data_IF_428571069038
#
_entry.id   IF_428571069038
#
_cell.length_a   1.000
_cell.length_b   1.000
_cell.length_c   1.000
_cell.angle_alpha   90.00
_cell.angle_beta   90.00
_cell.angle_gamma   90.00
#
_symmetry.space_group_name_H-M   'P 1'
#
loop_
_entity.id
_entity.type
_entity.pdbx_description
1 polymer ?
#
# COMPACT_ATOMS: atom_id res chain seq x y z
N UNK A 1 -16.17 -27.06 5.01
CA UNK A 1 -15.45 -25.70 5.66
C UNK A 1 -16.81 -24.81 5.57
N UNK A 2 -17.19 -25.20 7.20
CA UNK A 2 -18.62 -24.16 8.17
C UNK A 2 -18.31 -22.41 7.52
N UNK A 3 -19.09 -22.38 7.05
CA UNK A 3 -19.32 -20.53 6.44
C UNK A 3 -20.19 -20.20 7.73
N UNK A 4 -19.02 -20.32 9.01
CA UNK A 4 -19.98 -19.34 9.93
C UNK A 4 -20.14 -17.88 9.21
N UNK A 5 -21.83 -17.46 9.81
CA UNK A 5 -22.02 -15.91 9.50
C UNK A 5 -21.41 -15.36 9.75
N UNK A 6 -20.28 -14.62 8.87
CA UNK A 6 -19.76 -13.04 9.32
C UNK A 6 -21.16 -12.34 9.32
N UNK A 7 -21.46 -11.29 10.31
CA UNK A 7 -22.00 -10.58 10.62
C UNK A 7 -22.10 -9.63 9.51
N UNK A 8 -23.23 -9.11 9.03
CA UNK A 8 -23.87 -8.52 8.21
C UNK A 8 -22.98 -7.04 8.28
N UNK A 9 -22.61 -6.68 9.75
CA UNK A 9 -21.84 -5.60 10.02
C UNK A 9 -20.52 -5.55 9.82
N UNK A 10 -20.01 -6.67 10.05
CA UNK A 10 -18.48 -7.10 9.49
C UNK A 10 -18.27 -6.95 7.81
N UNK A 11 -19.29 -7.11 6.90
CA UNK A 11 -19.04 -7.11 5.55
C UNK A 11 -18.97 -4.87 5.11
N UNK A 12 -19.67 -4.56 6.48
CA UNK A 12 -19.87 -3.00 6.09
C UNK A 12 -18.53 -2.65 6.50
N UNK A 13 -17.53 -2.98 7.61
CA UNK A 13 -16.77 -2.56 7.77
C UNK A 13 -15.17 -3.06 6.89
N UNK A 14 -15.81 -3.76 5.75
CA UNK A 14 -14.45 -4.42 4.66
C UNK A 14 -14.32 -3.21 3.62
N UNK A 15 -12.80 -3.01 3.11
CA UNK A 15 -12.61 -1.75 2.63
C UNK A 15 -13.16 -1.48 0.94
N UNK A 16 -13.89 -2.04 0.78
CA UNK A 16 -14.78 -1.78 -0.05
C UNK A 16 -15.53 -0.38 -0.10
N UNK A 17 -16.22 -0.44 1.03
CA UNK A 17 -17.27 0.62 1.98
C UNK A 17 -16.44 1.47 2.12
N UNK A 18 -15.05 1.75 2.49
CA UNK A 18 -14.54 2.90 3.04
C UNK A 18 -14.60 4.23 2.01
N UNK A 19 -14.23 5.32 2.67
CA UNK A 19 -14.13 6.43 1.85
C UNK A 19 -12.72 6.57 1.40
N UNK A 20 -12.38 7.36 0.05
CA UNK A 20 -11.29 7.53 -0.79
C UNK A 20 -10.30 7.78 0.40
N UNK A 21 -10.42 8.73 1.68
CA UNK A 21 -9.45 8.94 2.60
C UNK A 21 -9.55 8.50 3.83
N UNK A 22 -9.95 7.11 4.05
CA UNK A 22 -10.18 6.32 5.11
C UNK A 22 -9.00 5.23 4.43
N UNK A 23 -9.24 4.59 3.03
CA UNK A 23 -8.43 4.06 2.08
C UNK A 23 -7.45 4.74 2.60
N UNK A 24 -6.30 5.45 2.74
CA UNK A 24 -5.13 6.18 2.16
C UNK A 24 -4.58 6.30 3.76
N UNK A 25 -5.34 6.64 4.76
CA UNK A 25 -4.86 7.10 5.87
C UNK A 25 -5.10 4.90 6.45
N UNK A 26 -5.39 4.41 6.23
CA UNK A 26 -5.17 2.88 6.25
C UNK A 26 -3.54 2.48 6.05
N UNK A 27 -3.36 2.83 4.38
CA UNK A 27 -1.88 2.76 3.91
C UNK A 27 -0.67 3.83 4.67
N UNK A 28 -0.43 5.27 5.04
CA UNK A 28 0.20 5.87 5.61
C UNK A 28 0.15 4.56 6.96
N UNK A 29 -1.11 4.64 8.05
CA UNK A 29 -0.67 3.78 9.09
C UNK A 29 -0.12 2.73 8.87
N UNK A 30 -0.06 2.03 7.77
CA UNK A 30 0.28 0.88 7.41
C UNK A 30 1.97 1.07 7.01
N UNK A 31 2.47 2.28 6.61
CA UNK A 31 3.85 2.48 6.30
C UNK A 31 4.38 2.59 7.79
N UNK A 32 3.32 3.59 8.50
CA UNK A 32 3.96 3.20 10.07
C UNK A 32 4.50 2.20 10.97
N UNK A 33 3.29 1.39 11.09
CA UNK A 33 3.52 0.36 11.67
C UNK A 33 4.58 -0.88 10.81
N UNK A 34 4.97 -1.10 9.92
CA UNK A 34 5.98 -1.52 9.37
C UNK A 34 6.90 -1.06 9.85
N UNK A 35 7.38 0.40 9.97
CA UNK A 35 8.71 1.18 10.04
C UNK A 35 9.17 0.95 11.79
N UNK A 36 7.81 1.13 12.46
CA UNK A 36 8.24 0.51 14.15
C UNK A 36 8.47 -0.59 13.58
N UNK A 37 8.18 -1.67 13.12
CA UNK A 37 8.76 -3.40 12.90
C UNK A 37 7.14 -3.81 13.72
N UNK A 38 6.19 -3.24 14.18
CA UNK A 38 5.13 -4.09 14.77
C UNK A 38 4.84 -4.70 14.07
N UNK A 39 4.37 -5.33 12.05
CA UNK A 39 4.49 -6.18 11.20
C UNK A 39 5.43 -6.95 10.83
N UNK A 40 5.79 -8.32 11.13
CA UNK A 40 6.91 -8.91 10.84
C UNK A 40 6.84 -8.80 9.13
N UNK A 41 8.01 -8.21 8.35
CA UNK A 41 7.86 -8.21 6.91
C UNK A 41 7.59 -9.45 6.46
N UNK A 42 8.54 -10.49 6.75
CA UNK A 42 8.31 -11.95 6.25
C UNK A 42 7.33 -12.52 6.12
N UNK A 43 6.68 -12.04 7.19
CA UNK A 43 4.82 -12.76 7.28
C UNK A 43 4.29 -12.05 6.51
N UNK A 44 4.41 -10.33 5.69
CA UNK A 44 3.60 -9.97 5.43
C UNK A 44 3.94 -10.38 3.60
N UNK A 45 5.36 -10.33 3.52
CA UNK A 45 5.44 -10.75 2.29
C UNK A 45 4.83 -11.91 1.42
N UNK A 46 4.88 -12.74 2.98
CA UNK A 46 4.89 -14.44 2.47
C UNK A 46 3.36 -14.14 2.31
N UNK A 47 2.46 -13.96 2.80
CA UNK A 47 0.66 -13.93 2.53
C UNK A 47 0.72 -13.03 0.84
N UNK A 48 1.31 -12.16 1.41
CA UNK A 48 1.14 -11.53 -0.29
C UNK A 48 1.74 -12.01 -1.51
N UNK A 49 2.73 -12.39 -0.99
CA UNK A 49 3.38 -13.50 -2.13
C UNK A 49 2.35 -14.56 -2.43
N UNK A 50 1.66 -15.39 -1.83
CA UNK A 50 0.64 -16.09 -2.05
C UNK A 50 -0.48 -15.62 -2.98
N UNK A 51 -1.01 -14.55 -2.63
CA UNK A 51 -1.51 -13.80 -3.34
C UNK A 51 -1.35 -13.10 -4.76
N UNK A 52 -0.08 -13.02 -4.89
CA UNK A 52 0.14 -12.54 -5.89
C UNK A 52 0.20 -13.56 -7.15
N UNK A 53 0.56 -15.17 -6.75
CA UNK A 53 0.18 -16.20 -7.57
C UNK A 53 -1.42 -16.63 -8.22
N UNK A 54 -2.01 -15.57 -7.60
CA UNK A 54 -3.47 -15.17 -8.31
C UNK A 54 -3.38 -14.03 -9.43
N UNK A 55 -2.07 -12.78 -9.40
CA UNK A 55 -2.28 -11.29 -9.52
C UNK A 55 -0.98 -11.28 -9.74
N UNK A 56 -0.11 -11.58 -11.06
CA UNK A 56 1.08 -10.87 -11.67
C UNK A 56 1.84 -9.51 -11.53
N UNK A 57 1.88 -8.78 -10.16
CA UNK A 57 1.55 -7.23 -10.24
C UNK A 57 3.02 -7.18 -10.19
N UNK A 58 3.83 -6.30 -10.91
CA UNK A 58 4.60 -5.39 -10.94
C UNK A 58 4.31 -4.41 -10.94
N UNK A 59 4.50 -3.70 -9.66
CA UNK A 59 3.78 -2.04 -8.93
C UNK A 59 4.42 -1.67 -10.05
N UNK A 60 5.90 -1.29 -9.87
CA UNK A 60 6.52 -0.52 -10.72
C UNK A 60 6.72 0.27 -11.72
N UNK A 61 5.83 -1.09 -12.47
CA UNK A 61 6.01 -1.17 -14.03
C UNK A 61 4.51 -0.29 -14.33
N UNK A 62 3.64 -0.56 -13.69
CA UNK A 62 2.27 0.19 -13.11
C UNK A 62 2.26 1.59 -13.25
N UNK A 63 3.32 1.96 -12.31
CA UNK A 63 3.08 3.52 -12.08
C UNK A 63 4.62 4.12 -12.59
N UNK A 64 5.08 3.49 -13.50
CA UNK A 64 5.85 3.68 -14.17
C UNK A 64 6.07 5.17 -14.76
N UNK A 65 5.23 5.65 -15.34
CA UNK A 65 4.40 6.75 -16.12
C UNK A 65 4.23 8.00 -15.00
N UNK A 66 4.14 7.75 -13.50
CA UNK A 66 4.25 8.33 -12.24
C UNK A 66 5.45 9.46 -12.04
N UNK A 67 5.48 10.69 -12.49
CA UNK A 67 6.41 11.43 -12.38
C UNK A 67 7.43 11.68 -11.39
N UNK A 68 6.39 11.24 -9.94
CA UNK A 68 7.02 10.98 -8.34
C UNK A 68 7.82 9.61 -8.25
N UNK A 69 7.69 8.70 -8.96
CA UNK A 69 8.34 7.57 -9.53
C UNK A 69 9.96 7.89 -9.78
N UNK A 70 10.15 8.57 -10.74
CA UNK A 70 10.90 9.24 -11.74
C UNK A 70 11.77 9.68 -10.75
N UNK A 71 11.87 11.08 -10.10
CA UNK A 71 11.96 11.74 -9.49
C UNK A 71 12.95 10.88 -7.61
N UNK A 72 12.20 10.33 -7.25
CA UNK A 72 12.48 8.83 -6.32
C UNK A 72 13.49 8.23 -7.18
N UNK A 73 13.87 7.58 -8.00
CA UNK A 73 14.83 6.81 -8.60
C UNK A 73 15.86 7.99 -9.07
N UNK A 74 15.53 9.23 -9.56
CA UNK A 74 16.87 10.42 -10.01
C UNK A 74 17.70 10.73 -8.75
N UNK A 75 16.98 11.14 -7.31
CA UNK A 75 17.75 11.78 -6.33
C UNK A 75 17.63 10.67 -4.79
N UNK A 76 17.18 9.66 -4.67
CA UNK A 76 17.46 8.77 -3.42
C UNK A 76 17.98 7.88 -3.69
N UNK A 77 19.30 7.41 -2.58
CA UNK A 77 20.14 6.81 -2.39
C UNK A 77 19.73 5.36 -2.65
N UNK A 78 18.25 5.33 -2.36
CA UNK A 78 17.86 4.03 -1.90
C UNK A 78 16.75 3.53 -3.51
N UNK A 79 16.92 2.33 -3.72
CA UNK A 79 16.05 2.02 -4.97
C UNK A 79 14.82 1.41 -4.13
N UNK A 80 13.37 1.37 -4.75
CA UNK A 80 12.42 0.60 -4.48
C UNK A 80 12.62 -0.82 -5.08
N UNK A 81 12.73 -2.12 -4.20
CA UNK A 81 12.36 -3.35 -4.36
C UNK A 81 10.90 -3.42 -5.54
N UNK A 82 11.29 -3.59 -6.27
CA UNK A 82 10.00 -4.16 -7.53
C UNK A 82 9.25 -5.42 -6.48
N UNK A 83 9.79 -6.04 -6.00
CA UNK A 83 9.39 -6.90 -5.14
C UNK A 83 9.03 -7.39 -4.23
N UNK A 84 9.05 -6.02 -3.21
CA UNK A 84 8.93 -6.22 -1.47
C UNK A 84 7.40 -4.94 -1.77
N UNK A 85 6.50 -5.77 -1.30
CA UNK A 85 4.89 -5.18 -1.08
C UNK A 85 5.42 -3.95 0.14
N UNK A 86 6.46 -3.81 0.66
CA UNK A 86 6.58 -2.84 1.56
C UNK A 86 7.26 -1.89 0.65
N UNK A 87 7.85 -1.95 0.05
CA UNK A 87 8.28 -0.91 -1.32
C UNK A 87 7.06 -0.07 -1.61
N UNK A 88 5.75 -1.27 -2.26
CA UNK A 88 4.74 -0.33 -2.63
C UNK A 88 3.80 0.41 -1.62
N UNK A 89 4.10 0.03 -0.29
CA UNK A 89 3.05 0.66 0.80
C UNK A 89 3.78 2.19 1.42
N UNK A 90 5.11 2.01 0.77
CA UNK A 90 6.09 3.01 1.70
C UNK A 90 5.52 4.31 0.51
N UNK A 91 5.97 3.70 -0.84
CA UNK A 91 5.98 4.53 -1.96
C UNK A 91 4.46 4.85 -2.25
N UNK A 92 3.36 4.63 -1.73
CA UNK A 92 1.84 5.02 -2.06
C UNK A 92 1.79 5.83 -0.66
N UNK A 93 2.27 5.58 0.30
CA UNK A 93 2.07 6.40 1.75
C UNK A 93 3.15 8.24 1.56
N UNK A 94 4.11 7.76 0.69
CA UNK A 94 5.14 9.52 -0.03
C UNK A 94 4.37 9.57 -0.71
N UNK A 95 3.55 9.18 -1.83
CA UNK A 95 2.66 10.17 -2.73
C UNK A 95 1.49 10.57 -2.42
N UNK A 96 1.09 10.11 -1.28
CA UNK A 96 -0.25 10.99 -0.37
C UNK A 96 0.43 11.60 0.35
N UNK A 97 1.50 11.53 0.79
CA UNK A 97 1.30 12.39 2.12
C UNK A 97 2.44 13.99 1.83
N UNK A 98 3.10 14.00 0.90
CA UNK A 98 3.52 14.51 0.01
C UNK A 98 3.97 15.30 -1.39
N UNK A 99 3.05 14.19 -2.63
CA UNK A 99 2.83 14.78 -3.86
C UNK A 99 0.87 14.65 -4.08
N UNK A 100 0.56 14.70 -2.70
CA UNK A 100 -0.79 14.47 -3.34
C UNK A 100 -1.03 16.45 -3.52
N UNK A 101 -1.64 17.13 -4.39
CA UNK A 101 -1.57 18.20 -4.95
C UNK A 101 -3.22 18.74 -4.53
N UNK A 102 -3.61 17.91 -4.22
CA UNK A 102 -5.07 17.99 -3.52
C UNK A 102 -5.26 18.81 -2.28
N UNK A 103 -4.31 18.75 -1.16
CA UNK A 103 -3.63 19.21 0.22
C UNK A 103 -3.43 20.72 0.14
N UNK A 104 -3.20 21.12 -0.85
CA UNK A 104 -3.28 22.91 -1.34
C UNK A 104 -4.07 23.31 -2.00
N UNK A 105 -5.77 23.54 -1.80
CA UNK A 105 -6.03 24.25 -1.70
C UNK A 105 -6.47 25.26 -0.73
N UNK A 106 -5.87 26.48 0.08
CA UNK A 106 -6.66 26.50 0.88
C UNK A 106 -7.39 27.81 0.49
#
# INVERSE_FOLDING_TARGET
>A
MDRKYLSPAFLLDAPLFWRPIDKFHFIINLDHTIKRGEIKLPGLDKYLNMLKKKYSYDWVLAVKSDPVLKSIFEHAEFSYSTKSFSSLVRYCSNVYRHYNDNITQK
#
